data_IF_288300521312
#
_entry.id   IF_288300521312
#
_cell.length_a   1.000
_cell.length_b   1.000
_cell.length_c   1.000
_cell.angle_alpha   90.00
_cell.angle_beta   90.00
_cell.angle_gamma   90.00
#
_symmetry.space_group_name_H-M   'P 1'
#
loop_
_entity.id
_entity.type
_entity.pdbx_description
1 polymer ?
#
# COMPACT_ATOMS: atom_id res chain seq x y z
N UNK A 1 9.16 -0.33 16.41
CA UNK A 1 8.11 -0.42 15.57
C UNK A 1 7.55 1.12 16.49
N UNK A 2 7.23 2.21 16.22
CA UNK A 2 6.71 3.39 16.44
C UNK A 2 5.12 3.50 15.99
N UNK A 3 4.25 4.24 16.77
CA UNK A 3 3.10 5.01 16.33
C UNK A 3 3.24 6.41 16.45
N UNK A 4 2.65 6.67 15.30
CA UNK A 4 2.22 8.57 15.21
C UNK A 4 1.36 8.74 14.43
N UNK A 5 0.52 9.66 14.84
CA UNK A 5 -0.87 10.47 14.06
C UNK A 5 0.18 11.37 13.31
N UNK A 6 0.19 11.60 11.73
CA UNK A 6 0.65 12.31 11.04
C UNK A 6 -0.46 13.30 10.11
N UNK A 7 -0.65 14.18 10.20
CA UNK A 7 -1.84 14.66 9.71
C UNK A 7 -3.57 14.21 9.43
N UNK A 8 -3.63 13.14 11.32
CA UNK A 8 -4.80 12.79 11.56
C UNK A 8 -4.89 11.67 11.32
N UNK A 9 -3.65 10.87 10.24
CA UNK A 9 -3.59 9.31 9.97
C UNK A 9 -2.87 8.92 10.93
N UNK A 10 -3.37 7.74 11.44
CA UNK A 10 -2.84 6.94 12.04
C UNK A 10 -1.39 6.23 11.37
N UNK A 11 -0.50 6.13 11.39
CA UNK A 11 0.70 5.89 11.31
C UNK A 11 1.81 4.62 12.15
N UNK A 12 2.41 3.71 11.07
CA UNK A 12 3.01 3.03 12.35
C UNK A 12 4.49 3.08 11.54
N UNK A 13 5.98 3.17 11.95
CA UNK A 13 6.90 3.03 11.75
C UNK A 13 7.62 2.11 11.66
N UNK A 14 8.53 1.05 10.81
CA UNK A 14 9.19 0.33 11.60
C UNK A 14 10.59 0.75 11.30
N UNK A 15 11.24 0.57 12.21
CA UNK A 15 13.00 0.94 12.47
C UNK A 15 13.70 -0.31 12.77
N UNK A 16 13.10 -1.22 12.56
CA UNK A 16 14.19 -2.27 12.22
C UNK A 16 13.84 -3.10 11.13
N UNK A 17 15.19 -3.91 10.35
CA UNK A 17 15.04 -4.92 9.37
C UNK A 17 13.96 -6.34 10.08
N UNK A 18 14.06 -6.74 11.18
CA UNK A 18 13.01 -7.69 11.30
C UNK A 18 11.89 -7.38 11.38
N UNK A 19 11.22 -6.33 12.14
CA UNK A 19 10.16 -5.98 11.75
C UNK A 19 9.59 -5.48 10.63
N UNK A 20 10.21 -5.33 9.71
CA UNK A 20 10.10 -4.97 8.36
C UNK A 20 9.98 -6.49 7.78
N UNK A 21 10.92 -7.14 7.90
CA UNK A 21 10.29 -8.74 7.49
C UNK A 21 9.24 -9.46 7.79
N UNK A 22 8.99 -9.51 9.02
CA UNK A 22 7.78 -10.07 9.71
C UNK A 22 6.33 -9.34 9.09
N UNK A 23 6.29 -8.04 8.66
CA UNK A 23 5.22 -7.69 8.84
C UNK A 23 4.98 -6.94 7.16
N UNK A 24 6.07 -7.24 6.17
CA UNK A 24 5.70 -7.25 4.85
C UNK A 24 6.26 -7.62 3.99
N UNK A 25 6.90 -9.15 4.50
CA UNK A 25 7.35 -10.02 3.81
C UNK A 25 6.40 -11.24 3.63
N UNK A 26 6.22 -11.49 5.60
CA UNK A 26 6.11 -12.81 5.75
C UNK A 26 4.69 -12.91 6.33
N UNK A 27 3.87 -11.73 6.36
CA UNK A 27 2.59 -10.98 6.76
C UNK A 27 1.90 -10.61 5.60
N UNK A 28 2.43 -9.78 4.50
CA UNK A 28 2.26 -9.01 3.18
C UNK A 28 0.53 -9.26 3.15
N UNK A 29 0.03 -10.23 3.08
CA UNK A 29 -1.18 -10.27 2.24
C UNK A 29 -2.52 -10.02 3.46
N UNK A 30 -2.07 -9.86 5.19
CA UNK A 30 -3.05 -9.06 5.29
C UNK A 30 -2.77 -8.03 5.80
N UNK A 31 -1.85 -7.49 5.55
CA UNK A 31 -1.98 -5.19 5.55
C UNK A 31 -2.54 -5.30 4.50
N UNK A 32 -2.97 -3.93 4.17
CA UNK A 32 -3.65 -3.04 3.23
C UNK A 32 -2.45 -2.53 2.50
N UNK A 33 -2.27 -3.07 1.16
CA UNK A 33 -0.87 -2.24 0.84
C UNK A 33 -0.87 -0.87 0.47
N UNK A 34 -1.68 0.26 0.26
CA UNK A 34 -2.01 1.23 0.26
C UNK A 34 -3.13 2.43 1.24
N UNK A 35 -2.60 3.37 1.73
CA UNK A 35 -3.53 4.13 2.10
C UNK A 35 -4.40 4.82 1.18
N UNK A 36 -5.75 5.08 1.12
CA UNK A 36 -7.22 5.79 0.38
C UNK A 36 -6.37 7.10 -0.03
N UNK A 37 -6.01 7.39 -1.44
CA UNK A 37 -5.17 8.32 -2.37
C UNK A 37 -6.50 8.77 -2.59
N UNK A 38 -7.61 9.27 -1.86
CA UNK A 38 -8.71 10.74 -2.51
C UNK A 38 -8.29 11.60 -3.41
N UNK A 39 -7.19 12.69 -3.69
CA UNK A 39 -6.88 12.83 -4.72
C UNK A 39 -6.53 12.12 -5.94
N UNK A 40 -5.13 11.07 -5.69
CA UNK A 40 -4.80 10.40 -6.59
C UNK A 40 -6.06 10.22 -7.31
N UNK A 41 -6.81 9.06 -6.48
CA UNK A 41 -8.57 8.62 -7.44
C UNK A 41 -9.13 9.26 -7.74
N UNK A 42 -9.19 10.43 -7.74
CA UNK A 42 -9.91 11.58 -8.24
C UNK A 42 -9.38 11.67 -10.03
N UNK A 43 -7.95 12.15 -9.60
CA UNK A 43 -7.26 12.34 -11.03
C UNK A 43 -6.72 11.14 -12.30
N UNK A 44 -7.28 10.04 -11.32
CA UNK A 44 -6.70 9.09 -12.44
C UNK A 44 -7.79 8.29 -12.70
N UNK A 45 -9.31 8.63 -12.48
CA UNK A 45 -9.99 7.49 -11.95
C UNK A 45 -10.03 6.30 -10.96
N UNK A 46 -9.11 6.27 -10.16
CA UNK A 46 -8.88 4.46 -9.78
C UNK A 46 -7.82 4.05 -10.14
N UNK A 47 -7.09 4.62 -11.76
CA UNK A 47 -6.70 3.85 -12.92
C UNK A 47 -5.08 3.37 -12.35
N UNK A 48 -4.87 4.42 -11.13
CA UNK A 48 -3.34 4.63 -10.72
C UNK A 48 -2.37 3.25 -10.15
N UNK A 49 -1.50 2.41 -11.28
CA UNK A 49 -0.84 0.94 -10.94
C UNK A 49 -0.23 1.00 -9.60
N UNK A 50 0.05 2.30 -9.37
CA UNK A 50 1.32 2.47 -8.34
C UNK A 50 1.54 2.58 -7.10
N UNK A 51 -0.39 3.02 -6.97
CA UNK A 51 -0.77 2.89 -5.52
C UNK A 51 -2.16 2.63 -5.47
N UNK A 52 -2.60 1.84 -6.19
CA UNK A 52 -3.55 1.51 -6.09
C UNK A 52 -3.89 0.12 -5.08
N UNK A 53 -4.87 -0.11 -5.08
CA UNK A 53 -5.03 -1.14 -3.27
C UNK A 53 -5.05 -2.28 -4.65
N UNK A 54 -4.39 -3.95 -3.66
CA UNK A 54 -4.37 -4.81 -4.63
C UNK A 54 -5.79 -5.39 -4.50
N UNK A 55 -6.61 -5.40 -5.87
CA UNK A 55 -7.57 -5.33 -5.65
C UNK A 55 -7.38 -6.37 -7.45
N UNK A 56 -8.36 -6.82 -7.63
CA UNK A 56 -8.13 -7.64 -9.28
C UNK A 56 -8.08 -7.01 -10.00
N UNK A 57 -8.16 -5.36 -10.59
CA UNK A 57 -7.88 -4.64 -11.15
C UNK A 57 -6.05 -4.20 -11.29
N UNK A 58 -5.84 -3.95 -10.05
CA UNK A 58 -4.71 -3.87 -9.86
C UNK A 58 -3.46 -5.36 -10.38
N UNK A 59 -4.75 -6.44 -10.21
CA UNK A 59 -3.63 -7.67 -10.48
C UNK A 59 -3.53 -7.87 -12.02
N UNK A 60 -4.48 -7.26 -12.69
CA UNK A 60 -4.60 -7.14 -14.17
C UNK A 60 -3.64 -6.64 -14.93
N UNK A 61 -3.57 -5.09 -13.84
CA UNK A 61 -2.77 -4.12 -14.31
C UNK A 61 -1.04 -4.44 -14.18
N UNK A 62 -0.89 -4.95 -13.18
CA UNK A 62 0.27 -5.61 -13.05
C UNK A 62 1.18 -6.31 -14.10
N UNK A 63 -0.21 -7.25 -14.18
CA UNK A 63 0.24 -8.67 -15.77
C UNK A 63 0.87 -7.97 -16.98
N UNK A 64 -0.37 -6.75 -17.10
CA UNK A 64 -0.21 -6.17 -18.54
C UNK A 64 1.14 -5.20 -18.72
N UNK A 65 1.84 -4.72 -17.53
CA UNK A 65 2.92 -3.92 -17.38
C UNK A 65 3.89 -4.88 -17.52
N UNK A 66 4.11 -6.46 -16.93
CA UNK A 66 5.27 -6.84 -16.83
C UNK A 66 5.10 -8.18 -17.76
N UNK A 67 4.47 -8.21 -18.86
CA UNK A 67 4.45 -8.97 -19.81
C UNK A 67 5.00 -7.82 -21.12
#
# INVERSE_FOLDING_TARGET
IVYLNIAGQSTIVLGTHKAAADLLERRANIYPDWPDFIVLNLLTDGMHWGFARLDDLWRRQRRAVTN
#
